data_IF_072670610234
#
_entry.id   IF_072670610234
#
_cell.length_a   1.000
_cell.length_b   1.000
_cell.length_c   1.000
_cell.angle_alpha   90.00
_cell.angle_beta   90.00
_cell.angle_gamma   90.00
#
_symmetry.space_group_name_H-M   'P 1'
#
loop_
_entity.id
_entity.type
_entity.pdbx_description
1 polymer ?
#
# COMPACT_ATOMS: atom_id res chain seq x y z
N UNK A 1 6.56 -12.58 -17.53
CA UNK A 1 8.01 -12.73 -16.93
C UNK A 1 8.32 -13.95 -16.95
N UNK A 2 9.69 -14.36 -18.00
CA UNK A 2 10.67 -14.79 -18.31
C UNK A 2 12.48 -14.36 -17.80
N UNK A 3 12.85 -15.31 -16.50
CA UNK A 3 13.92 -14.86 -16.18
C UNK A 3 14.62 -15.96 -16.20
N UNK A 4 16.41 -16.15 -17.26
CA UNK A 4 16.79 -17.41 -16.94
C UNK A 4 18.19 -16.81 -15.80
N UNK A 5 18.32 -17.56 -15.07
CA UNK A 5 19.83 -17.41 -13.97
C UNK A 5 20.94 -18.35 -14.64
N UNK A 6 22.26 -17.83 -14.46
CA UNK A 6 22.95 -18.53 -14.53
C UNK A 6 24.11 -17.39 -13.06
N UNK A 7 24.06 -18.34 -11.72
CA UNK A 7 24.73 -18.03 -10.98
C UNK A 7 25.57 -16.69 -10.89
N UNK A 8 24.86 -16.04 -9.10
CA UNK A 8 25.57 -15.20 -8.51
C UNK A 8 25.81 -13.88 -9.21
N UNK A 9 24.87 -13.17 -9.13
CA UNK A 9 24.83 -11.70 -10.06
C UNK A 9 23.69 -11.09 -9.36
N UNK A 10 23.25 -9.98 -8.53
CA UNK A 10 22.40 -9.34 -8.04
C UNK A 10 21.60 -8.93 -9.09
N UNK A 11 20.46 -9.31 -8.52
CA UNK A 11 19.74 -9.03 -9.59
C UNK A 11 18.49 -7.89 -9.81
N UNK A 12 19.06 -6.50 -10.06
CA UNK A 12 18.14 -5.77 -10.00
C UNK A 12 16.48 -6.24 -10.14
N UNK A 13 16.21 -6.16 -9.70
CA UNK A 13 14.77 -6.16 -9.59
C UNK A 13 14.08 -4.66 -10.09
N UNK A 14 13.41 -4.31 -10.83
CA UNK A 14 13.43 -4.20 -11.92
C UNK A 14 11.93 -3.93 -11.91
N UNK A 15 11.28 -3.05 -10.62
CA UNK A 15 9.97 -2.85 -10.53
C UNK A 15 9.30 -2.19 -11.20
N UNK A 16 8.33 -2.92 -12.96
CA UNK A 16 8.05 -2.27 -13.44
C UNK A 16 6.04 -1.58 -12.86
N UNK A 17 6.88 -0.30 -12.76
CA UNK A 17 5.73 0.90 -12.49
C UNK A 17 4.97 1.21 -13.67
N UNK A 18 5.67 0.57 -14.43
CA UNK A 18 5.13 0.78 -16.10
C UNK A 18 3.83 0.45 -16.59
N UNK A 19 2.80 2.34 -16.00
CA UNK A 19 1.80 1.97 -16.90
C UNK A 19 2.28 3.04 -18.04
N UNK A 20 1.59 2.46 -19.22
CA UNK A 20 1.54 3.06 -20.60
C UNK A 20 1.82 4.61 -20.64
N UNK A 21 2.19 5.37 -20.11
CA UNK A 21 2.33 6.91 -20.22
C UNK A 21 3.90 7.07 -19.62
N UNK A 22 4.57 8.20 -20.24
CA UNK A 22 6.10 8.82 -20.18
C UNK A 22 5.64 9.84 -18.95
N UNK A 23 5.01 10.03 -17.84
CA UNK A 23 4.75 10.04 -17.03
C UNK A 23 4.32 10.11 -15.71
N UNK A 24 4.97 9.33 -15.02
CA UNK A 24 4.71 8.65 -13.50
C UNK A 24 4.19 6.83 -13.79
N UNK A 25 3.76 6.44 -12.40
CA UNK A 25 3.24 5.28 -12.07
C UNK A 25 2.24 4.58 -13.29
N UNK A 26 1.85 3.90 -13.26
CA UNK A 26 0.20 3.37 -13.62
C UNK A 26 -0.65 3.81 -12.84
N UNK A 27 -1.67 4.12 -12.95
CA UNK A 27 -2.63 4.56 -12.32
C UNK A 27 -3.49 3.15 -11.43
N UNK A 28 -3.23 2.33 -11.81
CA UNK A 28 -3.03 1.01 -11.03
C UNK A 28 -2.16 0.23 -11.32
N UNK A 29 -1.70 -1.21 -10.53
CA UNK A 29 -1.26 -2.42 -10.85
C UNK A 29 -1.30 -3.19 -10.13
N UNK A 30 -0.14 -4.77 -10.01
CA UNK A 30 0.03 -5.41 -9.37
C UNK A 30 1.27 -6.20 -9.84
N UNK A 31 1.80 -7.46 -8.74
CA UNK A 31 2.67 -8.06 -9.56
C UNK A 31 3.51 -8.75 -7.90
N UNK A 32 3.76 -10.20 -8.35
CA UNK A 32 4.90 -10.67 -7.61
C UNK A 32 6.06 -10.99 -7.57
N UNK A 33 6.71 -11.69 -6.88
CA UNK A 33 7.94 -11.97 -7.07
C UNK A 33 8.70 -13.07 -5.35
N UNK A 34 9.77 -14.03 -5.76
CA UNK A 34 10.16 -14.07 -4.44
C UNK A 34 11.46 -13.68 -4.22
N UNK A 35 12.26 -13.81 -3.36
CA UNK A 35 13.63 -13.83 -2.67
C UNK A 35 14.36 -14.42 -2.13
N UNK A 36 15.23 -15.08 -1.82
CA UNK A 36 16.21 -15.66 -1.01
C UNK A 36 16.79 -14.73 -0.11
N UNK A 37 16.67 -14.09 1.53
CA UNK A 37 17.60 -13.83 2.65
C UNK A 37 18.08 -14.57 3.38
N UNK A 38 19.28 -13.95 3.17
CA UNK A 38 20.32 -15.08 4.34
C UNK A 38 20.09 -14.31 5.91
N UNK A 39 20.47 -14.91 6.84
CA UNK A 39 20.13 -14.71 7.88
C UNK A 39 21.12 -13.75 8.46
N UNK A 40 21.18 -12.60 9.10
CA UNK A 40 21.58 -10.90 8.56
C UNK A 40 21.82 -10.35 8.10
N UNK A 41 21.22 -11.11 6.81
CA UNK A 41 21.09 -10.52 5.67
C UNK A 41 20.27 -9.14 5.27
N UNK A 42 20.34 -8.17 4.50
CA UNK A 42 19.10 -6.99 4.08
C UNK A 42 18.93 -7.29 2.74
N UNK A 43 18.30 -7.70 1.90
CA UNK A 43 17.77 -7.31 0.44
C UNK A 43 16.92 -6.47 0.27
N UNK A 44 17.57 -5.81 -0.90
CA UNK A 44 16.86 -4.61 -1.55
C UNK A 44 15.59 -5.29 -2.09
N UNK A 45 14.49 -4.86 -2.13
CA UNK A 45 13.11 -5.73 -2.30
C UNK A 45 12.46 -4.58 -3.54
N UNK A 46 12.37 -3.84 -3.17
CA UNK A 46 11.17 -2.27 -3.97
C UNK A 46 11.69 -1.09 -3.70
N UNK A 47 11.75 -0.43 -4.89
CA UNK A 47 11.76 1.39 -5.14
C UNK A 47 9.94 1.46 -5.41
N UNK A 48 9.49 2.43 -4.51
CA UNK A 48 8.13 2.96 -4.57
C UNK A 48 8.43 4.30 -5.00
N UNK A 49 8.19 4.62 -6.26
CA UNK A 49 7.87 6.10 -6.76
C UNK A 49 7.35 6.99 -6.05
N UNK A 50 7.78 8.54 -6.65
CA UNK A 50 6.47 9.38 -6.19
C UNK A 50 5.15 9.16 -7.29
N UNK A 51 3.81 9.14 -6.38
CA UNK A 51 2.64 9.43 -7.60
C UNK A 51 2.42 7.77 -7.24
N UNK A 52 2.55 6.97 -6.62
CA UNK A 52 1.65 5.69 -6.19
C UNK A 52 0.87 5.98 -5.03
N UNK A 53 -0.11 5.56 -5.25
CA UNK A 53 -1.58 5.98 -4.63
C UNK A 53 -2.11 4.27 -4.28
N UNK A 54 -2.40 4.43 -2.86
CA UNK A 54 -3.47 3.19 -2.90
C UNK A 54 -2.25 1.22 -2.26
N UNK A 55 -1.06 1.43 -2.31
CA UNK A 55 -0.06 0.42 -2.01
C UNK A 55 -0.89 -0.60 -1.00
N UNK A 56 -0.48 -1.54 -1.81
CA UNK A 56 -0.66 -2.83 -0.83
C UNK A 56 0.58 -3.47 -1.11
N UNK A 57 1.15 -3.75 -0.16
CA UNK A 57 1.82 -5.21 0.19
C UNK A 57 1.85 -6.49 0.98
N UNK A 58 2.02 -7.54 1.06
CA UNK A 58 1.91 -8.52 1.60
C UNK A 58 3.41 -9.41 1.63
N UNK A 59 3.89 -9.69 3.04
CA UNK A 59 5.11 -10.29 2.27
C UNK A 59 5.14 -11.60 3.58
N UNK A 60 5.18 -12.69 2.99
CA UNK A 60 4.80 -14.21 3.38
C UNK A 60 6.29 -15.05 3.29
N UNK A 61 6.66 -15.73 4.38
CA UNK A 61 7.42 -16.56 4.47
C UNK A 61 7.18 -17.53 6.01
N UNK A 62 8.00 -18.63 6.03
CA UNK A 62 8.38 -19.63 6.61
C UNK A 62 8.97 -19.35 7.65
N UNK A 63 9.85 -18.60 7.67
CA UNK A 63 10.96 -18.05 8.12
C UNK A 63 10.47 -16.34 9.27
N UNK A 64 11.26 -16.04 10.37
CA UNK A 64 11.20 -15.03 10.67
C UNK A 64 12.64 -13.72 9.71
N UNK A 65 11.38 -13.14 8.85
CA UNK A 65 11.73 -12.36 7.82
C UNK A 65 11.23 -11.13 8.02
N UNK A 66 11.69 -9.54 8.57
CA UNK A 66 11.24 -8.51 8.17
C UNK A 66 10.92 -7.85 7.32
N UNK A 67 9.90 -7.16 6.69
CA UNK A 67 10.02 -5.82 5.74
C UNK A 67 10.39 -4.40 6.18
N UNK A 68 11.02 -3.70 5.65
CA UNK A 68 11.62 -2.42 6.17
C UNK A 68 11.16 -1.24 5.46
N UNK A 69 10.60 -0.24 5.63
CA UNK A 69 10.66 0.62 4.51
C UNK A 69 11.41 1.84 4.55
N UNK A 70 11.83 2.67 3.88
CA UNK A 70 13.05 3.76 4.28
C UNK A 70 12.92 5.03 3.12
N UNK A 71 13.01 6.42 3.30
CA UNK A 71 12.94 7.26 3.18
C UNK A 71 14.81 8.04 3.12
N UNK A 72 15.05 7.33 1.98
CA UNK A 72 16.81 7.62 2.03
C UNK A 72 17.30 6.94 3.31
N UNK A 73 18.14 7.57 4.30
CA UNK A 73 18.49 7.26 5.31
C UNK A 73 17.25 7.40 6.49
N UNK A 74 16.73 7.53 6.51
CA UNK A 74 15.03 7.46 7.50
C UNK A 74 14.59 5.96 7.13
N UNK A 75 14.61 5.32 8.47
CA UNK A 75 14.09 4.50 9.04
C UNK A 75 12.59 4.53 9.11
N UNK A 76 11.81 4.53 8.55
CA UNK A 76 10.51 4.53 8.70
C UNK A 76 9.34 3.72 9.24
N UNK A 77 9.52 2.16 8.67
CA UNK A 77 8.74 1.02 9.46
C UNK A 77 9.92 0.11 9.66
N UNK A 78 9.64 -0.55 10.53
CA UNK A 78 10.65 -2.03 11.05
C UNK A 78 10.68 -2.14 12.08
N UNK A 79 11.60 -2.82 12.82
CA UNK A 79 12.21 -3.11 14.15
C UNK A 79 13.26 -2.50 14.23
N UNK A 80 14.60 -2.72 14.42
CA UNK A 80 15.29 -2.11 14.83
C UNK A 80 16.45 -2.02 13.82
N UNK A 81 17.47 -1.24 13.54
CA UNK A 81 18.37 -1.00 13.26
C UNK A 81 19.74 -0.48 13.65
N UNK A 82 20.75 -1.18 14.31
CA UNK A 82 21.92 -1.08 15.33
C UNK A 82 21.46 -0.33 16.72
N UNK A 83 20.24 -1.04 16.86
CA UNK A 83 19.58 -0.67 18.24
C UNK A 83 18.41 0.51 18.00
N UNK A 84 18.57 1.16 16.84
CA UNK A 84 17.83 2.99 16.74
C UNK A 84 16.76 1.89 16.28
N UNK A 85 15.45 2.22 16.60
CA UNK A 85 14.36 1.94 16.45
C UNK A 85 13.52 2.97 15.24
N UNK A 86 12.71 2.25 14.13
CA UNK A 86 12.00 2.88 13.06
C UNK A 86 10.94 4.06 13.83
N UNK A 87 10.67 5.06 13.00
CA UNK A 87 9.37 5.65 13.35
C UNK A 87 8.02 5.47 13.57
N UNK A 88 7.67 4.03 13.02
CA UNK A 88 6.33 3.49 12.54
C UNK A 88 6.80 1.85 13.71
N UNK A 89 7.39 2.50 14.88
CA UNK A 89 7.62 1.02 15.62
C UNK A 89 6.71 0.33 16.14
N UNK A 90 6.28 -0.87 16.09
CA UNK A 90 4.92 -1.29 17.01
C UNK A 90 5.76 -3.31 16.67
N UNK A 91 5.30 -4.34 17.61
CA UNK A 91 4.94 -5.67 17.56
C UNK A 91 4.02 -6.27 16.85
N UNK A 92 2.54 -4.79 16.97
CA UNK A 92 1.39 -5.32 16.16
C UNK A 92 0.91 -4.38 15.42
N UNK A 93 -0.57 -4.71 14.95
CA UNK A 93 -0.73 -3.54 13.80
C UNK A 93 -0.78 -2.12 14.51
N UNK A 94 -0.03 -1.33 13.64
CA UNK A 94 -0.21 0.37 13.69
C UNK A 94 -0.33 1.25 12.90
N UNK A 95 -0.80 1.83 12.63
CA UNK A 95 -1.02 3.27 11.46
C UNK A 95 -0.19 4.64 11.61
N UNK A 96 0.91 4.98 10.96
CA UNK A 96 1.48 6.26 11.11
C UNK A 96 1.39 7.17 10.02
N UNK A 97 1.02 8.55 10.19
CA UNK A 97 1.33 9.12 9.17
C UNK A 97 2.95 9.68 8.99
N UNK A 98 2.93 9.77 7.36
CA UNK A 98 4.52 10.52 7.09
C UNK A 98 4.45 10.73 5.62
N UNK A 99 5.03 11.90 5.58
CA UNK A 99 4.88 12.54 4.30
C UNK A 99 3.55 13.04 3.88
N UNK A 100 2.21 13.03 4.92
CA UNK A 100 1.60 13.57 3.97
C UNK A 100 0.52 11.70 3.45
N UNK A 101 1.18 10.88 3.68
CA UNK A 101 0.51 9.46 3.21
C UNK A 101 -0.03 8.83 5.22
N UNK A 102 -0.50 7.81 4.95
CA UNK A 102 -1.08 7.00 5.87
C UNK A 102 -0.40 5.99 5.93
N UNK A 103 0.29 5.22 6.35
CA UNK A 103 1.32 4.07 6.60
C UNK A 103 0.34 2.94 7.52
N UNK A 104 0.07 2.22 6.92
CA UNK A 104 -0.38 0.60 8.13
C UNK A 104 0.39 -0.19 7.96
N UNK A 105 0.85 -0.92 8.95
CA UNK A 105 2.12 -1.99 8.75
C UNK A 105 1.70 -3.12 10.32
N UNK A 106 1.37 -4.28 9.67
CA UNK A 106 1.53 -5.57 10.72
C UNK A 106 2.47 -5.41 11.93
N UNK A 107 3.66 -4.63 12.19
CA UNK A 107 4.22 -5.11 13.22
C UNK A 107 5.20 -6.88 13.30
N UNK A 108 6.40 -6.34 13.97
CA UNK A 108 7.70 -7.90 13.31
C UNK A 108 7.13 -8.60 13.93
N UNK A 109 5.92 -8.95 14.78
CA UNK A 109 5.26 -10.30 15.10
C UNK A 109 4.66 -10.93 14.40
N UNK A 110 4.26 -10.34 13.08
CA UNK A 110 3.47 -10.72 11.47
C UNK A 110 2.58 -10.41 11.66
N UNK A 111 1.58 -10.68 11.31
CA UNK A 111 -0.28 -11.36 11.56
C UNK A 111 -0.39 -12.55 12.35
N UNK A 112 -1.29 -12.49 13.03
CA UNK A 112 -1.69 -13.18 13.61
C UNK A 112 -0.61 -14.40 14.63
N UNK A 113 0.77 -12.87 14.92
CA UNK A 113 1.68 -13.53 15.70
C UNK A 113 2.36 -14.67 14.85
N UNK A 114 2.47 -14.86 13.26
CA UNK A 114 3.39 -15.72 12.45
C UNK A 114 4.27 -14.49 12.24
N UNK A 115 5.59 -15.17 12.72
CA UNK A 115 6.67 -13.98 12.28
C UNK A 115 7.04 -14.32 10.26
N UNK A 116 7.66 -13.42 9.91
CA UNK A 116 7.81 -13.82 8.19
C UNK A 116 6.49 -13.09 7.30
N UNK A 117 5.40 -13.20 7.79
CA UNK A 117 4.42 -12.75 7.61
C UNK A 117 3.47 -11.31 7.75
N UNK A 118 3.74 -10.71 7.28
CA UNK A 118 3.48 -9.17 7.68
C UNK A 118 3.20 -8.33 6.18
N UNK A 119 2.38 -7.42 6.74
CA UNK A 119 2.53 -6.40 5.38
C UNK A 119 2.79 -4.68 5.89
N UNK A 120 2.31 -4.27 4.92
CA UNK A 120 2.42 -2.59 4.57
C UNK A 120 1.46 -2.14 3.56
N UNK A 121 0.76 -1.31 3.76
CA UNK A 121 -0.11 -0.20 3.62
C UNK A 121 -0.23 1.00 3.16
N UNK A 122 -0.17 1.52 2.50
CA UNK A 122 0.50 3.63 1.97
C UNK A 122 -1.15 3.69 1.17
N UNK A 123 -2.22 4.55 2.51
CA UNK A 123 -3.04 5.30 1.75
C UNK A 123 -2.68 6.91 1.42
N UNK A 124 -3.52 7.70 0.58
CA UNK A 124 -2.63 8.30 -0.22
C UNK A 124 -1.47 8.45 -1.27
N UNK A 125 -1.47 9.06 -1.81
CA UNK A 125 -0.34 9.60 -3.13
C UNK A 125 1.20 9.89 -2.34
N UNK A 126 1.92 8.65 -2.96
CA UNK A 126 3.42 8.95 -2.30
C UNK A 126 3.91 10.38 -3.20
N UNK A 127 4.51 10.97 -1.91
CA UNK A 127 5.36 12.49 -2.27
C UNK A 127 6.83 12.45 -2.32
N UNK A 128 7.14 11.43 -1.98
CA UNK A 128 8.76 11.10 -2.02
C UNK A 128 8.87 9.68 -2.37
N UNK A 129 10.01 9.11 -2.99
CA UNK A 129 10.94 8.07 -3.02
C UNK A 129 10.64 6.86 -1.77
N UNK A 130 10.33 5.71 -2.14
CA UNK A 130 10.26 4.42 -0.88
C UNK A 130 11.45 3.65 -0.82
N UNK A 131 12.72 3.33 -0.60
CA UNK A 131 13.11 2.13 -0.85
C UNK A 131 12.39 0.81 0.51
N UNK A 132 12.14 -0.24 -0.08
CA UNK A 132 11.78 -1.44 0.35
C UNK A 132 13.07 -2.33 0.62
N UNK A 133 12.76 -3.08 1.73
CA UNK A 133 13.92 -4.21 2.43
C UNK A 133 13.19 -5.28 2.91
N UNK A 134 13.94 -6.09 2.72
CA UNK A 134 13.75 -6.89 4.01
C UNK A 134 15.07 -7.37 4.79
N UNK A 135 14.82 -7.93 5.79
CA UNK A 135 16.14 -7.88 6.80
C UNK A 135 15.79 -9.74 7.82
N UNK A 136 16.62 -10.37 7.21
CA UNK A 136 16.35 -12.00 7.44
C UNK A 136 17.03 -12.16 9.21
N UNK A 137 15.80 -12.35 9.47
CA UNK A 137 16.75 -12.95 11.18
C UNK A 137 16.70 -14.44 11.40
N UNK A 138 16.04 -15.41 10.11
CA UNK A 138 16.49 -16.29 9.78
C UNK A 138 16.87 -15.90 8.43
N UNK A 139 17.41 -17.53 7.84
CA UNK A 139 17.54 -17.17 6.40
C UNK A 139 16.46 -18.13 5.63
N UNK A 140 15.50 -17.41 5.19
CA UNK A 140 14.96 -17.63 4.16
C UNK A 140 14.15 -17.17 2.82
N UNK A 141 13.17 -18.27 1.90
CA UNK A 141 12.38 -17.25 1.05
C UNK A 141 11.36 -16.53 1.86
N UNK A 142 11.32 -15.13 0.58
CA UNK A 142 10.34 -14.42 0.85
C UNK A 142 9.80 -14.72 -0.10
N UNK A 143 8.00 -14.50 0.13
CA UNK A 143 6.87 -13.89 -1.63
C UNK A 143 6.71 -12.98 -1.14
N UNK A 144 6.91 -12.15 -1.67
CA UNK A 144 6.24 -10.59 -1.92
C UNK A 144 5.07 -10.64 -2.60
N UNK A 145 4.09 -10.26 -2.40
CA UNK A 145 2.74 -10.01 -3.63
C UNK A 145 2.20 -8.37 -3.03
N UNK A 146 2.20 -7.58 -4.51
CA UNK A 146 1.63 -6.10 -3.90
C UNK A 146 0.70 -6.08 -4.84
N UNK A 147 -0.16 -4.92 -5.28
CA UNK A 147 -0.96 -4.10 -5.94
C UNK A 147 -1.01 -2.51 -5.36
N UNK A 148 -1.54 -1.61 -6.57
CA UNK A 148 -1.31 -0.06 -5.99
C UNK A 148 -3.17 0.36 -7.39
N UNK A 149 -3.13 1.27 -6.48
CA UNK A 149 -4.25 2.25 -7.83
C UNK A 149 -5.57 2.12 -6.62
N UNK A 150 -6.05 3.65 -6.35
CA UNK A 150 -7.59 3.65 -6.16
C UNK A 150 -8.37 3.21 -7.35
N UNK A 151 -9.23 2.86 -6.95
CA UNK A 151 -10.45 2.86 -7.84
C UNK A 151 -10.42 4.13 -8.06
N UNK A 152 -10.35 5.40 -8.55
CA UNK A 152 -10.52 6.52 -9.56
C UNK A 152 -12.25 6.91 -9.12
N UNK A 153 -12.77 6.94 -8.40
CA UNK A 153 -13.93 8.28 -8.50
C UNK A 153 -12.98 9.20 -9.24
N UNK A 154 -13.96 9.02 -10.46
CA UNK A 154 -13.92 10.66 -11.30
C UNK A 154 -14.02 11.80 -10.60
N UNK A 155 -12.80 12.70 -11.53
CA UNK A 155 -12.73 13.95 -10.76
C UNK A 155 -14.00 14.73 -11.26
N UNK A 156 -14.84 14.85 -10.14
CA UNK A 156 -16.28 15.77 -10.14
C UNK A 156 -15.29 17.72 -10.15
N UNK A 157 -14.77 17.65 -11.03
CA UNK A 157 -14.80 19.12 -10.91
C UNK A 157 -16.30 19.40 -11.73
N UNK A 158 -16.77 19.32 -11.68
CA UNK A 158 -17.90 20.38 -11.82
C UNK A 158 -18.76 21.54 -10.84
N UNK A 159 -17.42 22.58 -10.74
CA UNK A 159 -18.14 24.32 -11.00
C UNK A 159 -18.97 24.67 -11.99
N UNK A 160 -20.22 24.14 -12.00
CA UNK A 160 -21.03 24.43 -12.57
C UNK A 160 -22.36 25.04 -11.78
N UNK A 161 -22.64 26.35 -11.41
CA UNK A 161 -23.63 27.12 -11.44
C UNK A 161 -24.25 27.14 -12.66
N UNK A 162 -25.74 26.65 -13.00
CA UNK A 162 -26.51 27.37 -13.32
C UNK A 162 -27.77 27.29 -12.82
N UNK A 163 -28.18 28.15 -11.40
CA UNK A 163 -29.34 28.66 -11.68
C UNK A 163 -30.10 29.53 -12.20
N UNK A 164 -30.71 28.90 -13.44
CA UNK A 164 -31.56 29.70 -14.35
C UNK A 164 -32.81 28.98 -14.72
N UNK A 165 -33.87 28.42 -14.02
CA UNK A 165 -35.42 28.85 -14.30
C UNK A 165 -36.08 27.94 -15.42
N UNK A 166 -36.47 27.50 -15.55
CA UNK A 166 -38.08 27.41 -16.72
C UNK A 166 -38.70 26.27 -17.62
N UNK A 167 -39.17 25.67 -16.84
CA UNK A 167 -40.56 25.03 -17.04
C UNK A 167 -40.78 24.43 -19.09
N UNK A 168 -41.55 23.39 -18.75
CA UNK A 168 -42.98 22.73 -19.42
C UNK A 168 -42.59 21.03 -19.93
N UNK A 169 -43.71 20.43 -18.95
CA UNK A 169 -44.73 19.59 -19.99
C UNK A 169 -43.92 18.18 -20.06
N UNK A 170 -44.98 16.57 -19.70
CA UNK A 170 -44.71 15.78 -20.35
C UNK A 170 -44.31 15.07 -21.70
N UNK A 171 -43.56 13.88 -21.14
CA UNK A 171 -44.52 12.58 -21.73
C UNK A 171 -43.56 11.38 -21.47
N UNK A 172 -44.42 10.32 -21.09
CA UNK A 172 -44.36 8.52 -20.25
C UNK A 172 -43.42 7.75 -21.58
N UNK A 173 -42.52 7.24 -21.64
CA UNK A 173 -42.41 5.92 -21.89
C UNK A 173 -40.72 5.32 -22.18
N UNK A 174 -40.11 4.42 -20.77
CA UNK A 174 -39.50 3.60 -21.40
C UNK A 174 -38.29 2.90 -20.14
N UNK A 175 -38.65 1.87 -19.33
CA UNK A 175 -37.79 1.26 -19.10
C UNK A 175 -37.56 -0.37 -19.72
N UNK A 176 -36.25 -0.59 -19.73
CA UNK A 176 -36.09 -1.89 -18.83
C UNK A 176 -34.80 -2.35 -18.80
N UNK A 177 -34.50 -2.08 -17.37
CA UNK A 177 -34.44 -3.73 -16.83
C UNK A 177 -33.03 -3.55 -16.39
N UNK A 178 -32.34 -3.41 -15.03
CA UNK A 178 -31.19 -4.24 -14.32
C UNK A 178 -30.85 -5.06 -14.88
N UNK A 179 -28.55 -4.90 -14.70
CA UNK A 179 -27.82 -6.33 -14.18
C UNK A 179 -27.62 -6.51 -13.18
N UNK A 180 -28.04 -7.04 -11.92
CA UNK A 180 -27.75 -7.37 -10.76
C UNK A 180 -26.99 -9.05 -10.77
N UNK A 181 -25.52 -8.50 -9.94
CA UNK A 181 -25.36 -10.12 -9.80
C UNK A 181 -25.14 -10.28 -8.26
N UNK A 182 -25.29 -10.99 -7.48
CA UNK A 182 -25.84 -11.31 -5.97
C UNK A 182 -24.75 -11.63 -5.64
N UNK A 183 -24.65 -11.22 -4.27
CA UNK A 183 -24.13 -12.14 -2.81
C UNK A 183 -23.14 -13.42 -2.84
N UNK A 184 -22.13 -13.91 -1.77
CA UNK A 184 -22.60 -14.76 -0.77
C UNK A 184 -20.34 -14.70 -0.58
N UNK A 185 -20.47 -13.75 0.97
CA UNK A 185 -20.92 -13.98 2.34
C UNK A 185 -19.53 -14.86 3.07
N UNK A 186 -19.20 -14.42 3.87
CA UNK A 186 -18.26 -15.14 5.00
C UNK A 186 -17.40 -13.75 6.24
N UNK A 187 -17.98 -13.23 6.52
CA UNK A 187 -17.58 -12.47 8.16
C UNK A 187 -16.41 -12.34 8.78
N UNK A 188 -15.77 -10.81 8.48
CA UNK A 188 -15.18 -10.51 9.80
C UNK A 188 -15.80 -8.91 9.49
N UNK A 189 -16.93 -8.02 10.59
CA UNK A 189 -16.40 -7.22 10.85
C UNK A 189 -15.67 -6.53 11.78
N UNK A 190 -15.71 -5.26 10.53
CA UNK A 190 -14.92 -4.18 11.15
C UNK A 190 -15.32 -2.75 11.29
N UNK A 191 -15.58 -2.52 13.14
CA UNK A 191 -16.51 -0.94 12.87
C UNK A 191 -15.94 -0.20 12.30
N UNK A 192 -16.95 0.34 11.14
CA UNK A 192 -16.76 1.72 10.58
C UNK A 192 -16.38 2.98 11.32
N UNK A 193 -15.04 3.22 11.93
CA UNK A 193 -14.76 4.46 12.63
C UNK A 193 -15.85 5.76 11.96
N UNK A 194 -16.98 6.44 12.76
CA UNK A 194 -17.10 7.84 12.08
C UNK A 194 -16.01 8.57 12.36
N UNK A 195 -15.17 9.34 11.38
CA UNK A 195 -14.65 10.45 11.64
C UNK A 195 -15.53 11.92 11.83
N UNK A 196 -15.84 11.91 13.59
CA UNK A 196 -16.62 13.02 13.91
C UNK A 196 -15.06 13.76 14.08
N UNK A 197 -15.87 15.12 12.79
CA UNK A 197 -15.38 15.92 12.51
C UNK A 197 -14.94 17.30 13.88
N UNK A 198 -15.17 16.93 15.27
CA UNK A 198 -14.32 17.77 16.19
C UNK A 198 -13.69 17.90 16.42
N UNK A 199 -12.21 18.05 16.36
CA UNK A 199 -10.91 18.37 17.09
C UNK A 199 -10.31 18.49 16.67
N UNK A 200 -10.27 20.10 15.78
CA UNK A 200 -9.16 21.03 15.68
C UNK A 200 -9.38 22.53 16.50
N UNK A 201 -9.22 21.99 17.80
CA UNK A 201 -9.23 23.40 18.74
C UNK A 201 -8.37 23.11 20.03
N UNK A 202 -6.99 22.89 19.83
CA UNK A 202 -6.59 22.52 21.10
C UNK A 202 -4.49 22.31 20.78
N UNK A 203 -4.09 23.14 20.19
CA UNK A 203 -2.71 23.83 20.27
C UNK A 203 -2.55 25.07 20.62
N UNK A 204 -2.54 25.37 21.77
CA UNK A 204 -2.40 27.03 21.37
C UNK A 204 -1.94 27.65 23.14
N UNK A 205 -0.73 27.37 23.83
CA UNK A 205 -0.30 28.14 24.42
C UNK A 205 1.11 27.96 24.94
#
# INVERSE_FOLDING_TARGET
>A
MKVFGYRAGAVKVEYSWAGGASNGPASGGSGRFSKLVPQNGRAVIGTIPTGVDGLQIDLTSDHDLDIELWDGETFVVGWQVNGKKSLIYRDSPVTGLYRGVRISWSGWDGVDGQKGNEFIRISGTTQNVFLMKVFGYQTGNVSVEYSWGSDQAAPDNADADPATDRNTGADARARPKSNTYARNSAGADFPAFRADSQDLDRWGQ
#
